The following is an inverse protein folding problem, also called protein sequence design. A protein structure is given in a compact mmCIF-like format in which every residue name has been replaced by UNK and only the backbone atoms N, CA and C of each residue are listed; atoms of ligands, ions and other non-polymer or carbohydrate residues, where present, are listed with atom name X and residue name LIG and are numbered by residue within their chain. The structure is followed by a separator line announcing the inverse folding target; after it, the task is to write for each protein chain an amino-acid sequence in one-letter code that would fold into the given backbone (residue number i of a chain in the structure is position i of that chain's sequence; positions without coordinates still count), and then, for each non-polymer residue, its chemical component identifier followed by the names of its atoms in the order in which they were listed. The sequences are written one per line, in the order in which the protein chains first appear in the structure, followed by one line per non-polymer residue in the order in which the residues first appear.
data_IF_280392607591
#
_entry.id   IF_280392607591
#
_cell.length_a   1.000
_cell.length_b   1.000
_cell.length_c   1.000
_cell.angle_alpha   90.00
_cell.angle_beta   90.00
_cell.angle_gamma   90.00
#
_symmetry.space_group_name_H-M   'P 1'
#
loop_
_entity.id
_entity.type
_entity.pdbx_description
1 polymer ?
#
# COMPACT_ATOMS: atom_id res chain seq x y z
N UNK A 1 -0.27 12.92 11.61
CA UNK A 1 -0.10 11.42 11.53
C UNK A 1 0.85 10.96 11.39
N UNK A 2 1.13 9.75 12.43
CA UNK A 2 2.12 8.72 12.32
C UNK A 2 1.76 7.49 12.14
N UNK A 3 1.91 7.52 10.17
CA UNK A 3 1.37 5.99 9.95
C UNK A 3 1.75 4.76 10.73
N UNK A 4 2.93 4.80 11.22
CA UNK A 4 3.39 3.54 12.04
C UNK A 4 2.71 3.37 13.32
N UNK A 5 1.74 4.28 13.34
CA UNK A 5 0.65 3.80 14.54
C UNK A 5 -0.46 3.17 13.98
N UNK A 6 -0.61 3.53 12.97
CA UNK A 6 -1.97 2.74 12.14
C UNK A 6 -2.01 1.45 11.14
N UNK A 7 -0.40 1.08 11.03
CA UNK A 7 0.21 -0.16 10.05
C UNK A 7 -1.19 -1.27 9.99
N UNK A 8 -1.62 -1.77 11.50
CA UNK A 8 -2.10 -3.30 12.04
C UNK A 8 -3.35 -2.60 10.75
N UNK A 9 -3.99 -1.54 10.76
CA UNK A 9 -5.14 -1.12 10.22
C UNK A 9 -5.26 -1.88 8.89
N UNK A 10 -3.85 -1.63 8.26
CA UNK A 10 -3.62 -2.19 7.09
C UNK A 10 -3.65 -3.42 6.57
N UNK A 11 -3.14 -4.64 7.51
CA UNK A 11 -3.62 -5.52 7.94
C UNK A 11 -5.32 -6.22 7.30
N UNK A 12 -5.84 -6.59 6.26
CA UNK A 12 -7.12 -6.48 5.69
C UNK A 12 -7.55 -5.10 4.83
N UNK A 13 -6.39 -4.53 4.86
CA UNK A 13 -6.25 -3.37 3.64
C UNK A 13 -6.53 -3.57 2.15
N UNK A 14 -6.33 -2.73 1.22
CA UNK A 14 -6.43 -2.51 0.26
C UNK A 14 -5.39 -1.85 -0.77
N UNK A 15 -4.70 -2.32 -1.51
CA UNK A 15 -4.01 -2.02 -2.39
C UNK A 15 -4.37 -1.31 -3.53
N UNK A 16 -4.29 -0.12 -3.76
CA UNK A 16 -5.52 0.69 -5.45
C UNK A 16 -4.54 0.65 -6.44
N UNK A 17 -3.64 1.40 -5.94
CA UNK A 17 -2.82 1.26 -7.13
C UNK A 17 -0.73 1.49 -7.12
N UNK A 18 -0.49 1.08 -7.91
CA UNK A 18 0.85 2.03 -7.71
C UNK A 18 1.65 2.47 -8.83
N UNK A 19 2.04 3.41 -8.42
CA UNK A 19 2.67 4.35 -9.24
C UNK A 19 4.39 4.14 -9.15
N UNK A 20 4.97 3.88 -9.88
CA UNK A 20 6.12 3.59 -10.51
C UNK A 20 7.50 4.25 -11.22
N UNK A 21 7.96 5.34 -11.00
CA UNK A 21 8.86 5.69 -11.60
C UNK A 21 10.43 5.07 -11.73
N UNK A 22 11.72 6.25 -12.41
CA UNK A 22 13.22 5.79 -11.76
C UNK A 22 13.74 5.69 -10.63
N UNK A 23 12.77 6.47 -9.59
CA UNK A 23 13.37 7.12 -8.29
C UNK A 23 12.86 6.96 -7.18
N UNK A 24 10.92 6.89 -7.66
CA UNK A 24 9.75 7.02 -6.66
C UNK A 24 8.47 6.10 -6.74
N UNK A 25 8.36 5.37 -5.85
CA UNK A 25 7.12 4.02 -5.72
C UNK A 25 6.67 5.15 -4.67
N UNK A 26 4.76 5.61 -5.26
CA UNK A 26 3.94 6.18 -5.01
C UNK A 26 2.73 4.58 -4.80
N UNK A 27 2.37 4.24 -3.41
CA UNK A 27 0.82 3.23 -3.20
C UNK A 27 0.41 4.16 -2.69
N UNK A 28 -0.65 3.75 -3.60
CA UNK A 28 -2.45 4.15 -3.18
C UNK A 28 -2.66 3.24 -2.26
N UNK A 29 -3.22 3.47 -0.82
CA UNK A 29 -3.63 2.16 0.00
C UNK A 29 -4.51 2.71 0.77
N UNK A 30 -5.81 1.99 1.38
CA UNK A 30 -6.98 1.68 1.64
C UNK A 30 -6.75 0.65 3.00
N UNK A 31 -7.25 1.17 4.10
CA UNK A 31 -7.40 0.39 5.30
C UNK A 31 -8.30 0.26 5.63
N UNK A 32 -8.46 -1.64 6.68
CA UNK A 32 -9.41 -1.65 7.07
C UNK A 32 -10.58 -0.79 7.97
N UNK A 33 -11.47 -0.73 7.99
CA UNK A 33 -12.54 0.32 8.78
C UNK A 33 -12.11 0.70 10.07
N UNK A 34 -11.46 2.07 10.65
CA UNK A 34 -11.12 2.55 12.19
C UNK A 34 -12.12 2.95 13.17
N UNK A 35 -12.81 2.98 14.18
CA UNK A 35 -13.48 3.43 15.00
C UNK A 35 -13.04 4.64 15.53
N UNK A 36 -13.77 5.91 16.15
CA UNK A 36 -13.91 7.06 16.36
C UNK A 36 -12.65 7.18 17.81
N UNK A 37 -12.63 5.99 18.58
CA UNK A 37 -12.31 5.46 19.55
C UNK A 37 -10.52 5.58 18.87
N UNK A 38 -10.59 4.41 18.26
CA UNK A 38 -9.35 4.10 18.01
C UNK A 38 -8.61 5.04 17.06
N UNK A 39 -9.13 6.26 16.52
CA UNK A 39 -8.59 7.36 15.83
C UNK A 39 -7.94 8.45 16.75
N UNK A 40 -7.20 8.02 17.42
CA UNK A 40 -6.32 8.75 18.36
C UNK A 40 -6.31 10.49 17.93
N UNK A 41 -5.14 10.47 16.76
CA UNK A 41 -4.24 11.09 15.61
C UNK A 41 -5.69 12.19 15.06
N UNK A 42 -6.79 12.13 15.37
CA UNK A 42 -8.14 12.49 14.58
C UNK A 42 -7.90 13.27 13.08
N UNK A 43 -7.45 11.78 12.48
CA UNK A 43 -7.27 11.90 11.02
C UNK A 43 -8.37 11.91 10.05
N UNK A 44 -8.90 12.82 9.37
CA UNK A 44 -9.75 12.33 8.71
C UNK A 44 -9.89 11.06 7.51
N UNK A 45 -11.04 10.66 8.16
CA UNK A 45 -10.75 9.58 7.46
C UNK A 45 -12.08 9.62 6.02
N UNK A 46 -12.29 8.22 5.41
CA UNK A 46 -13.19 8.17 4.29
C UNK A 46 -14.54 8.25 4.71
N UNK A 47 -15.61 8.21 3.68
CA UNK A 47 -16.47 7.90 3.85
C UNK A 47 -16.84 6.67 4.94
N UNK A 48 -16.62 5.78 4.51
CA UNK A 48 -16.34 4.33 5.00
C UNK A 48 -15.63 3.93 6.41
N UNK A 49 -14.86 5.56 6.74
CA UNK A 49 -14.51 5.27 8.12
C UNK A 49 -13.32 4.46 7.72
N UNK A 50 -12.66 4.50 6.90
CA UNK A 50 -11.17 4.03 6.32
C UNK A 50 -9.97 5.13 5.98
N UNK A 51 -8.52 4.71 6.52
CA UNK A 51 -7.89 5.51 6.34
C UNK A 51 -7.44 5.28 4.93
N UNK A 52 -7.68 6.54 4.10
CA UNK A 52 -7.27 6.60 2.58
C UNK A 52 -6.03 7.61 2.27
N UNK A 53 -5.11 7.44 1.36
CA UNK A 53 -3.88 7.65 1.04
C UNK A 53 -3.05 7.24 0.49
N UNK A 54 -1.83 8.08 -0.19
CA UNK A 54 -0.27 7.54 -0.80
C UNK A 54 0.87 7.24 0.27
N UNK A 55 1.08 5.94 0.10
CA UNK A 55 2.82 6.29 0.47
C UNK A 55 3.41 6.22 -0.43
N UNK A 56 4.50 7.45 -0.15
CA UNK A 56 5.38 7.40 -0.92
C UNK A 56 6.86 7.41 -0.52
N UNK A 57 7.22 6.43 -1.48
CA UNK A 57 8.95 5.94 -1.15
C UNK A 57 9.82 6.96 -1.93
N UNK A 58 10.59 7.49 -1.59
CA UNK A 58 11.67 8.09 -2.47
C UNK A 58 13.24 7.87 -2.65
N UNK A 59 13.65 7.74 -3.40
CA UNK A 59 15.25 7.57 -4.00
C UNK A 59 15.27 5.96 -3.28
N UNK A 60 14.68 5.42 -4.15
CA UNK A 60 15.02 4.16 -4.40
C UNK A 60 16.46 3.39 -4.90
N UNK A 61 16.63 2.50 -3.29
CA UNK A 61 18.22 1.66 -3.43
C UNK A 61 17.65 0.37 -3.85
N UNK A 62 16.80 -0.45 -3.39
CA UNK A 62 16.68 -1.77 -3.76
C UNK A 62 14.90 -2.33 -3.83
N UNK A 63 14.46 -3.08 -4.45
CA UNK A 63 12.85 -3.85 -4.13
C UNK A 63 13.55 -5.74 -4.04
N UNK A 64 12.85 -5.69 -3.27
CA UNK A 64 12.83 -7.41 -3.40
C UNK A 64 11.92 -7.72 -3.12
N UNK A 65 11.46 -9.16 -3.96
CA UNK A 65 10.23 -10.02 -3.81
C UNK A 65 10.71 -11.59 -3.32
N UNK A 66 10.09 -11.23 -1.97
CA UNK A 66 10.80 -12.84 -1.65
C UNK A 66 12.54 -12.35 -1.07
N UNK A 67 13.30 -13.27 -2.14
CA UNK A 67 14.83 -12.83 -1.83
C UNK A 67 15.78 -12.76 -2.68
N UNK A 68 14.50 -12.23 -3.93
CA UNK A 68 15.24 -11.99 -4.91
C UNK A 68 14.90 -10.26 -5.62
N UNK A 69 16.51 -9.86 -5.76
CA UNK A 69 16.06 -8.78 -6.36
C UNK A 69 16.33 -8.57 -7.65
N UNK A 70 14.69 -7.38 -7.71
CA UNK A 70 14.06 -6.93 -8.88
C UNK A 70 14.43 -5.93 -8.89
N UNK A 71 14.50 -5.94 -10.71
CA UNK A 71 14.75 -4.58 -11.39
C UNK A 71 13.82 -4.18 -12.17
N UNK A 72 13.03 -4.75 -12.16
CA UNK A 72 11.11 -4.49 -12.94
C UNK A 72 10.79 -3.32 -12.10
N UNK A 73 10.04 -2.34 -12.77
CA UNK A 73 8.97 -1.32 -12.16
C UNK A 73 7.74 -2.07 -11.67
N UNK A 74 7.94 -2.26 -9.98
CA UNK A 74 6.50 -2.26 -9.44
C UNK A 74 5.07 -2.28 -10.01
N UNK A 75 4.10 -2.63 -10.26
CA UNK A 75 2.90 -2.03 -11.02
C UNK A 75 2.12 -2.92 -10.12
N UNK A 76 0.42 -2.67 -10.54
CA UNK A 76 -0.68 -3.77 -10.34
C UNK A 76 -0.66 -4.50 -11.17
N UNK A 77 -0.43 -6.11 -10.86
CA UNK A 77 -0.32 -7.23 -11.73
C UNK A 77 -1.82 -7.84 -11.84
N UNK A 78 -2.48 -7.41 -10.83
CA UNK A 78 -4.22 -8.68 -11.04
C UNK A 78 -5.53 -7.21 -11.28
N UNK A 79 -6.36 -7.94 -10.96
CA UNK A 79 -7.77 -6.92 -10.81
C UNK A 79 -7.79 -6.18 -9.49
N UNK A 80 -7.27 -7.17 -8.30
CA UNK A 80 -6.93 -6.51 -7.14
C UNK A 80 -5.84 -7.13 -5.91
N UNK A 81 -5.65 -6.23 -5.05
CA UNK A 81 -4.40 -6.64 -4.40
C UNK A 81 -5.33 -6.34 -2.40
N UNK A 82 -5.18 -7.02 -1.87
CA UNK A 82 -5.70 -7.47 -0.58
C UNK A 82 -4.20 -7.36 0.13
N UNK A 83 -4.17 -6.64 1.02
CA UNK A 83 -2.46 -6.28 1.95
C UNK A 83 -2.79 -7.29 3.38
N UNK A 84 -2.26 -8.30 3.24
CA UNK A 84 -1.54 -9.51 4.53
C UNK A 84 -0.58 -8.90 5.17
N UNK A 85 0.07 -7.86 4.71
CA UNK A 85 1.11 -7.54 6.03
C UNK A 85 1.85 -6.37 5.62
N UNK A 86 1.53 -5.41 6.50
CA UNK A 86 2.29 -3.82 6.13
C UNK A 86 3.20 -3.83 7.16
N UNK A 87 4.26 -3.00 7.06
CA UNK A 87 5.15 -2.64 8.17
C UNK A 87 6.11 -1.25 7.31
N UNK A 88 6.28 -0.58 8.04
CA UNK A 88 7.51 0.79 7.68
C UNK A 88 8.48 0.93 8.81
N UNK A 89 9.18 0.94 8.35
CA UNK A 89 10.68 1.58 9.22
C UNK A 89 11.02 2.37 8.48
N UNK A 90 12.20 3.02 9.56
CA UNK A 90 12.64 4.54 8.66
C UNK A 90 13.22 4.65 7.44
N UNK A 91 13.39 4.02 6.80
CA UNK A 91 13.73 3.66 5.18
C UNK A 91 13.51 2.21 4.15
N UNK A 92 12.70 1.62 4.85
CA UNK A 92 11.89 0.20 4.54
C UNK A 92 10.65 0.30 4.70
N UNK A 93 10.15 -0.46 3.51
CA UNK A 93 8.80 -0.87 3.81
C UNK A 93 8.48 -2.44 3.53
N UNK A 94 8.28 -3.28 4.03
CA UNK A 94 7.38 -4.51 4.15
C UNK A 94 5.92 -4.41 3.56
N UNK A 95 5.70 -5.36 2.51
CA UNK A 95 4.49 -5.28 2.33
C UNK A 95 3.81 -6.68 1.60
N UNK A 96 3.16 -7.36 1.99
CA UNK A 96 2.71 -8.84 1.58
C UNK A 96 1.73 -8.92 0.67
N UNK A 97 1.34 -8.96 -0.22
CA UNK A 97 0.14 -8.60 -0.65
C UNK A 97 -0.70 -9.94 -1.03
N UNK A 98 -2.08 -10.10 -1.30
CA UNK A 98 -2.94 -11.26 -1.90
C UNK A 98 -3.41 -10.65 -3.33
N UNK A 99 -2.67 -11.20 -4.69
CA UNK A 99 -3.39 -10.63 -5.91
C UNK A 99 -4.72 -11.42 -6.59
N UNK A 100 -5.45 -10.77 -6.54
CA UNK A 100 -6.31 -11.63 -7.12
C UNK A 100 -7.14 -10.85 -8.65
N UNK A 101 -7.69 -11.92 -9.67
CA UNK A 101 -8.36 -11.42 -10.68
C UNK A 101 -9.45 -11.92 -10.89
N UNK A 102 -10.56 -11.54 -11.61
CA UNK A 102 -11.92 -11.50 -11.51
C UNK A 102 -11.99 -11.92 -13.42
N UNK A 103 -13.23 -12.45 -13.15
CA UNK A 103 -13.64 -12.66 -14.10
C UNK A 103 -13.80 -11.49 -14.89
N UNK A 104 -13.59 -11.55 -16.56
CA UNK A 104 -13.79 -12.46 -17.23
C UNK A 104 -11.69 -12.57 -17.57
N UNK A 105 -11.27 -12.78 -16.47
CA UNK A 105 -9.54 -12.96 -16.56
C UNK A 105 -9.91 -14.19 -16.02
N UNK A 106 -8.78 -15.21 -15.69
CA UNK A 106 -8.54 -16.41 -15.07
C UNK A 106 -8.61 -16.20 -13.82
N UNK A 107 -9.14 -17.02 -13.18
CA UNK A 107 -9.49 -16.97 -11.79
C UNK A 107 -7.60 -17.09 -10.60
N UNK A 108 -7.08 -16.06 -10.59
CA UNK A 108 -5.55 -16.13 -10.18
C UNK A 108 -5.82 -15.77 -8.44
N UNK A 109 -5.10 -16.62 -7.58
CA UNK A 109 -4.91 -16.03 -6.53
C UNK A 109 -3.20 -16.21 -6.14
N UNK A 110 -2.80 -14.80 -6.29
CA UNK A 110 -1.42 -15.21 -6.18
C UNK A 110 -0.72 -14.41 -5.07
N UNK A 111 0.30 -14.82 -4.03
CA UNK A 111 1.42 -13.93 -3.08
C UNK A 111 2.57 -13.66 -3.96
N UNK A 112 2.69 -12.11 -3.34
CA UNK A 112 4.19 -11.17 -3.47
C UNK A 112 4.79 -10.48 -1.99
N UNK A 113 5.84 -10.84 -1.49
CA UNK A 113 6.42 -10.19 -0.60
C UNK A 113 7.23 -9.59 -0.85
N UNK A 114 6.65 -7.80 -0.61
CA UNK A 114 8.22 -7.22 -1.03
C UNK A 114 8.65 -6.29 -0.24
N UNK A 115 10.07 -6.32 -0.23
CA UNK A 115 11.02 -5.50 0.67
C UNK A 115 11.46 -3.96 0.08
N UNK A 116 10.99 -2.88 -0.09
CA UNK A 116 12.06 -1.85 -0.32
C UNK A 116 12.55 -1.20 0.50
N UNK A 117 13.25 -0.47 -0.31
CA UNK A 117 14.70 0.14 0.34
C UNK A 117 14.24 1.61 -0.11
N UNK A 118 13.97 3.08 0.14
CA UNK A 118 14.08 3.97 0.10
C UNK A 118 14.92 4.66 1.22
N UNK A 119 15.34 6.38 0.55
CA UNK A 119 16.26 7.25 0.96
C UNK A 119 14.99 8.06 2.33
N UNK A 120 13.71 8.30 1.69
CA UNK A 120 12.47 9.23 2.23
C UNK A 120 11.44 8.49 2.16
N UNK A 121 10.46 8.01 2.93
CA UNK A 121 8.79 7.25 3.34
C UNK A 121 8.30 8.27 4.24
N UNK A 122 7.04 8.64 3.15
CA UNK A 122 6.07 9.16 4.11
C UNK A 122 5.00 9.31 3.50
N UNK A 123 3.63 9.58 4.70
CA UNK A 123 2.39 9.09 4.48
C UNK A 123 1.71 10.39 4.05
N UNK A 124 0.94 10.86 3.12
CA UNK A 124 -0.09 11.80 2.57
C UNK A 124 -1.57 10.77 2.46
N UNK A 125 -2.12 11.59 3.28
CA UNK A 125 -3.62 11.76 3.91
C UNK A 125 -4.53 12.41 3.06
N UNK A 126 -5.59 11.41 2.10
CA UNK A 126 -6.28 11.42 1.49
C UNK A 126 -7.57 11.12 1.39
N UNK A 127 -8.59 11.31 1.98
CA UNK A 127 -9.63 10.77 2.87
C UNK A 127 -10.52 11.05 1.36
N UNK A 128 -10.65 11.60 0.88
CA UNK A 128 -11.24 11.72 -0.34
C UNK A 128 -10.27 11.01 -2.27
N UNK A 129 -9.92 10.50 -1.84
CA UNK A 129 -9.04 9.49 -2.44
C UNK A 129 -9.53 9.09 -3.84
N UNK A 130 -10.50 9.99 -4.92
CA UNK A 130 -11.35 9.78 -5.66
C UNK A 130 -10.56 9.39 -6.64
N UNK A 131 -10.62 8.30 -7.14
CA UNK A 131 -10.05 6.95 -8.15
C UNK A 131 -11.10 7.42 -9.40
N UNK A 132 -11.07 8.00 -10.21
CA UNK A 132 -12.30 8.62 -11.09
C UNK A 132 -12.10 7.26 -12.08
N UNK A 133 -11.59 6.19 -12.50
CA UNK A 133 -11.47 4.93 -13.02
C UNK A 133 -11.83 3.95 -11.90
N UNK A 134 -12.26 3.68 -10.76
CA UNK A 134 -13.04 2.99 -10.01
C UNK A 134 -14.17 3.00 -10.45
#
# INVERSE_FOLDING_TARGET
MNINNYTSYFHDGSLIDINHDNTTIILSMESAEISSEENQDNISLSEHNTIKGKLHIEGINSIFEGDELISIHLRMLYDSAGILHFKIHATTVQLDIEWVNYPPHPEITAYAFYHIKGKKIWWENIPDLYDPFW
#
